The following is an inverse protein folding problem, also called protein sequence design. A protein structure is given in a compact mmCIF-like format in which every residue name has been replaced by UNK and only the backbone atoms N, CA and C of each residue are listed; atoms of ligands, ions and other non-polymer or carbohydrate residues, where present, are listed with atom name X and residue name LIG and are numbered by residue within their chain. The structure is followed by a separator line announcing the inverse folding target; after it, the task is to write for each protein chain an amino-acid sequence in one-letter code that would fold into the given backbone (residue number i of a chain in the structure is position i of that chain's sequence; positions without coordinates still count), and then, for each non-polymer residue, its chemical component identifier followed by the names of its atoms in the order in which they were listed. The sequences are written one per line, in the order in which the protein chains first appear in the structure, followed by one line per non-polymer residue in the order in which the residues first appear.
data_IF_730995161179
#
_entry.id   IF_730995161179
#
_cell.length_a   1.000
_cell.length_b   1.000
_cell.length_c   1.000
_cell.angle_alpha   90.00
_cell.angle_beta   90.00
_cell.angle_gamma   90.00
#
_symmetry.space_group_name_H-M   'P 1'
#
loop_
_entity.id
_entity.type
_entity.pdbx_description
1 polymer ?
#
# COMPACT_ATOMS: atom_id res chain seq x y z
N UNK A 1 17.62 -2.09 -9.16
CA UNK A 1 17.66 -2.80 -10.60
C UNK A 1 15.64 -2.88 -10.75
N UNK A 2 14.75 -2.38 -11.56
CA UNK A 2 13.66 -2.14 -11.50
C UNK A 2 13.16 -4.02 -11.47
N UNK A 3 12.27 -4.39 -10.71
CA UNK A 3 11.89 -5.35 -10.99
C UNK A 3 10.41 -5.55 -10.83
N UNK A 4 9.65 -6.66 -11.81
CA UNK A 4 8.20 -7.13 -12.14
C UNK A 4 7.79 -8.26 -11.05
N UNK A 5 6.73 -7.67 -9.99
CA UNK A 5 6.31 -8.78 -9.28
C UNK A 5 4.66 -8.99 -9.30
N UNK A 6 3.95 -10.05 -8.31
CA UNK A 6 2.76 -9.82 -8.70
C UNK A 6 2.52 -9.99 -7.01
N UNK A 7 0.68 -9.69 -7.17
CA UNK A 7 0.40 -9.91 -5.26
C UNK A 7 0.32 -11.10 -5.20
N UNK A 8 0.13 -11.74 -5.67
CA UNK A 8 -0.56 -13.42 -5.60
C UNK A 8 0.94 -14.73 -5.33
N UNK A 9 1.78 -13.69 -5.98
CA UNK A 9 3.11 -14.72 -5.88
C UNK A 9 4.05 -14.23 -5.04
N UNK A 10 3.90 -13.57 -4.00
CA UNK A 10 5.02 -13.42 -2.86
C UNK A 10 4.90 -14.25 -2.25
N UNK A 11 6.07 -14.41 -1.18
CA UNK A 11 6.35 -14.89 0.43
C UNK A 11 5.14 -15.14 0.92
N UNK A 12 4.50 -16.49 1.10
CA UNK A 12 3.86 -16.58 1.88
C UNK A 12 3.85 -16.75 3.62
N UNK A 13 3.07 -15.77 4.31
CA UNK A 13 3.32 -15.68 5.54
C UNK A 13 2.28 -16.20 6.42
N UNK A 14 2.43 -16.61 7.92
CA UNK A 14 0.81 -16.57 8.93
C UNK A 14 1.12 -15.16 9.90
N UNK A 15 -0.24 -14.61 9.49
CA UNK A 15 -0.51 -13.63 10.56
C UNK A 15 -2.12 -13.82 10.31
N UNK A 16 -2.56 -13.69 11.90
CA UNK A 16 -3.53 -14.09 12.17
C UNK A 16 -4.35 -15.17 11.35
N UNK A 17 -5.66 -15.03 10.95
CA UNK A 17 -6.05 -16.09 10.27
C UNK A 17 -6.59 -15.90 8.79
N UNK A 18 -5.93 -14.57 7.99
CA UNK A 18 -6.03 -14.44 6.36
C UNK A 18 -4.81 -15.07 5.67
N UNK A 19 -5.11 -15.28 4.26
CA UNK A 19 -3.76 -15.45 3.03
C UNK A 19 -3.14 -14.23 3.55
N UNK A 20 -1.49 -14.06 3.79
CA UNK A 20 -0.88 -12.83 3.32
C UNK A 20 0.25 -13.24 2.50
N UNK A 21 0.63 -12.65 1.98
CA UNK A 21 2.17 -12.49 1.07
C UNK A 21 2.81 -11.01 1.14
N UNK A 22 4.13 -11.76 1.22
CA UNK A 22 4.85 -10.38 1.37
C UNK A 22 5.50 -10.22 -0.21
N UNK A 23 5.18 -9.11 -1.02
CA UNK A 23 5.39 -8.92 -2.16
C UNK A 23 6.94 -8.38 -2.31
N UNK A 24 7.32 -7.10 -1.41
CA UNK A 24 8.37 -6.54 -1.47
C UNK A 24 8.59 -6.43 0.31
N UNK A 25 9.96 -6.82 0.25
CA UNK A 25 10.24 -7.32 1.77
C UNK A 25 11.47 -6.84 1.82
N UNK A 26 12.69 -7.13 2.67
CA UNK A 26 13.92 -7.07 3.34
C UNK A 26 15.30 -7.84 2.62
N UNK A 27 14.49 -9.47 2.47
CA UNK A 27 15.09 -10.80 1.85
C UNK A 27 15.02 -10.63 0.18
N UNK A 28 14.69 -9.67 -0.46
CA UNK A 28 14.75 -9.56 -1.75
C UNK A 28 15.59 -8.45 -2.01
N UNK A 29 16.06 -7.33 -1.05
CA UNK A 29 16.92 -5.89 -1.22
C UNK A 29 16.21 -4.83 -0.75
N UNK A 30 15.09 -4.43 -0.30
CA UNK A 30 13.96 -3.70 0.01
C UNK A 30 14.65 -3.45 1.20
N UNK A 31 14.93 -2.13 1.15
CA UNK A 31 15.49 -0.95 2.52
C UNK A 31 14.72 -0.30 3.08
N UNK A 32 14.01 0.71 1.81
CA UNK A 32 12.87 1.49 2.44
C UNK A 32 11.30 1.61 2.73
N UNK A 33 11.00 0.56 1.92
CA UNK A 33 9.79 0.20 1.58
C UNK A 33 9.53 -1.23 1.78
N UNK A 34 8.75 -1.84 2.37
CA UNK A 34 7.88 -2.75 2.23
C UNK A 34 6.37 -3.11 1.34
N UNK A 35 5.83 -3.85 0.92
CA UNK A 35 4.61 -4.57 -0.07
C UNK A 35 4.27 -5.61 0.65
N UNK A 36 3.42 -5.54 1.42
CA UNK A 36 2.49 -6.84 1.82
C UNK A 36 0.84 -7.14 1.18
N UNK A 37 0.12 -8.27 0.93
CA UNK A 37 -0.51 -8.53 0.43
C UNK A 37 -1.65 -9.45 0.89
N UNK A 38 -2.71 -8.88 1.22
CA UNK A 38 -3.59 -9.63 2.32
C UNK A 38 -4.90 -9.89 1.92
N UNK A 39 -5.42 -11.38 1.86
CA UNK A 39 -7.00 -11.43 1.52
C UNK A 39 -7.42 -11.97 3.27
N UNK A 40 -8.76 -10.92 3.94
CA UNK A 40 -9.26 -11.57 4.88
C UNK A 40 -10.66 -11.64 4.69
N UNK A 41 -11.04 -13.03 4.88
CA UNK A 41 -12.13 -13.65 5.14
C UNK A 41 -12.94 -13.00 6.50
N UNK A 42 -14.55 -13.38 6.24
CA UNK A 42 -15.36 -12.91 7.19
C UNK A 42 -15.20 -12.97 8.54
N UNK A 43 -14.75 -11.84 9.31
CA UNK A 43 -14.77 -12.62 10.77
C UNK A 43 -13.01 -12.40 11.21
N UNK A 44 -12.41 -12.45 9.86
CA UNK A 44 -11.01 -12.23 10.32
C UNK A 44 -10.45 -10.83 11.02
N UNK A 45 -9.77 -11.05 11.98
CA UNK A 45 -9.15 -9.83 12.72
C UNK A 45 -7.59 -9.59 12.37
N UNK A 46 -7.21 -8.85 12.03
CA UNK A 46 -6.05 -8.38 12.49
C UNK A 46 -5.60 -7.33 13.82
N UNK A 47 -4.61 -8.15 14.94
CA UNK A 47 -4.74 -7.81 16.12
C UNK A 47 -4.43 -6.45 15.89
N UNK A 48 -4.76 -5.93 17.14
CA UNK A 48 -4.43 -4.14 17.45
C UNK A 48 -2.66 -4.11 17.75
N UNK A 49 -2.32 -3.30 16.81
CA UNK A 49 -1.23 -2.96 17.02
C UNK A 49 -0.50 -1.92 16.84
N UNK A 50 0.71 -1.37 17.18
CA UNK A 50 1.85 -0.19 16.77
C UNK A 50 2.81 -0.35 15.98
N UNK A 51 3.33 0.22 15.16
CA UNK A 51 4.63 0.45 14.36
C UNK A 51 5.84 1.36 15.05
N UNK A 52 6.99 1.05 15.40
CA UNK A 52 7.37 2.00 16.43
C UNK A 52 7.37 3.17 15.14
N UNK A 53 8.98 3.41 14.67
CA UNK A 53 9.07 4.63 13.77
C UNK A 53 8.36 4.70 12.03
N UNK A 54 8.17 2.92 12.15
CA UNK A 54 7.31 2.89 10.81
C UNK A 54 5.55 3.33 10.30
N UNK A 55 5.56 3.90 9.23
CA UNK A 55 4.52 4.59 8.90
C UNK A 55 4.16 3.58 7.79
N UNK A 56 2.58 3.31 8.40
CA UNK A 56 1.95 2.16 7.15
C UNK A 56 0.82 3.24 6.23
N UNK A 57 0.40 2.74 5.25
CA UNK A 57 -0.53 3.30 4.01
C UNK A 57 -0.87 1.50 4.02
N UNK A 58 -2.33 1.28 4.42
CA UNK A 58 -3.19 -0.02 3.43
C UNK A 58 -4.01 0.76 2.68
N UNK A 59 -4.16 -0.04 2.04
CA UNK A 59 -5.86 0.28 0.48
C UNK A 59 -6.33 -0.89 0.61
N UNK A 60 -7.70 -0.73 0.18
CA UNK A 60 -8.78 -2.00 0.16
C UNK A 60 -8.69 -1.85 -1.35
N UNK A 61 -8.52 -3.16 -1.88
CA UNK A 61 -8.78 -3.33 -3.29
C UNK A 61 -9.97 -4.03 -3.41
N UNK A 62 -10.38 -4.57 -2.46
CA UNK A 62 -12.11 -5.09 -2.77
C UNK A 62 -12.72 -5.79 -1.26
N UNK A 63 -13.89 -5.86 -1.72
CA UNK A 63 -14.40 -5.33 -0.30
C UNK A 63 -14.42 -4.68 0.72
N UNK A 64 -14.63 -4.45 2.01
CA UNK A 64 -14.29 -4.00 3.25
C UNK A 64 -13.86 -4.71 4.46
N UNK A 65 -13.53 -3.19 5.16
CA UNK A 65 -13.16 -4.18 6.68
C UNK A 65 -13.32 -2.69 7.61
N UNK A 66 -13.14 -3.19 9.08
CA UNK A 66 -13.35 -1.83 9.60
C UNK A 66 -11.75 -1.73 10.46
N UNK A 67 -11.08 -0.20 10.48
CA UNK A 67 -9.99 -0.30 11.35
C UNK A 67 -10.30 0.14 12.60
N UNK A 68 -10.10 -0.95 13.39
CA UNK A 68 -10.19 -1.08 15.10
C UNK A 68 -9.30 -0.23 15.78
N UNK A 69 -9.67 0.46 16.77
CA UNK A 69 -8.89 1.54 17.49
C UNK A 69 -9.58 1.35 19.38
N UNK A 70 -8.65 0.84 19.90
CA UNK A 70 -10.13 -0.03 20.98
C UNK A 70 -11.09 0.02 20.64
N UNK A 71 -12.33 0.39 21.30
CA UNK A 71 -13.39 -0.38 20.83
C UNK A 71 -14.33 0.26 19.69
N UNK A 72 -13.63 1.38 19.07
CA UNK A 72 -13.60 1.88 18.08
C UNK A 72 -13.66 1.16 16.65
N UNK A 73 -14.73 1.61 16.00
CA UNK A 73 -14.89 0.39 14.39
C UNK A 73 -14.80 1.38 13.56
N UNK A 74 -14.24 1.86 12.67
CA UNK A 74 -14.33 2.64 11.52
C UNK A 74 -14.77 2.02 9.67
N UNK A 75 -15.47 1.72 9.72
CA UNK A 75 -15.88 1.07 8.39
C UNK A 75 -14.95 1.58 7.22
N UNK A 76 -13.96 1.03 6.35
CA UNK A 76 -13.31 1.37 4.80
C UNK A 76 -13.68 0.14 4.03
N UNK A 77 -13.89 0.67 2.97
CA UNK A 77 -14.70 -0.14 1.49
C UNK A 77 -13.31 0.19 0.62
N UNK A 78 -13.86 -0.63 -1.03
CA UNK A 78 -12.77 -0.80 -1.64
C UNK A 78 -12.27 1.03 -2.42
N UNK A 79 -11.11 1.38 -2.50
CA UNK A 79 -10.86 2.18 -2.98
C UNK A 79 -10.35 3.31 -2.06
N UNK A 80 -10.62 3.13 -0.57
CA UNK A 80 -9.75 3.90 0.28
C UNK A 80 -8.59 3.21 0.88
N UNK A 81 -7.79 4.30 1.02
CA UNK A 81 -6.54 4.81 1.80
C UNK A 81 -6.74 4.82 2.94
N UNK A 82 -5.78 4.04 3.76
CA UNK A 82 -5.97 4.14 5.47
C UNK A 82 -4.08 4.89 5.99
N UNK A 83 -4.14 6.12 6.30
CA UNK A 83 -2.52 6.07 6.64
C UNK A 83 -2.60 6.23 7.91
N UNK A 84 -1.77 5.63 8.31
CA UNK A 84 -1.42 5.31 9.78
C UNK A 84 -0.12 5.69 10.41
N UNK A 85 0.23 6.69 11.14
CA UNK A 85 1.37 7.19 11.51
C UNK A 85 1.85 6.44 12.69
N UNK A 86 3.75 6.66 12.98
CA UNK A 86 4.39 6.23 13.47
C UNK A 86 3.55 5.97 14.94
N UNK A 87 3.45 5.02 15.53
CA UNK A 87 2.94 4.70 16.98
C UNK A 87 1.71 4.34 16.98
N UNK A 88 1.11 5.11 16.35
CA UNK A 88 -0.30 4.90 16.06
C UNK A 88 -1.38 3.35 16.68
N UNK A 89 -1.92 3.44 17.42
CA UNK A 89 -2.81 2.15 17.87
C UNK A 89 -4.01 1.59 16.62
N UNK A 90 -3.22 0.57 15.95
CA UNK A 90 -4.66 0.00 14.85
C UNK A 90 -4.60 -0.99 14.68
N UNK A 91 -5.64 -1.63 13.56
CA UNK A 91 -6.01 -3.24 13.72
C UNK A 91 -7.08 -3.04 12.56
N UNK A 92 -7.18 -4.55 11.95
CA UNK A 92 -8.16 -4.71 10.77
C UNK A 92 -9.42 -5.48 11.67
N UNK A 93 -10.29 -5.54 11.18
CA UNK A 93 -11.81 -6.51 11.65
C UNK A 93 -12.38 -6.85 10.09
N UNK A 94 -12.78 -7.94 9.37
CA UNK A 94 -13.43 -7.92 8.74
C UNK A 94 -14.99 -8.06 9.09
N UNK A 95 -15.67 -7.19 8.90
CA UNK A 95 -16.99 -7.04 9.50
C UNK A 95 -17.72 -7.61 8.72
N UNK A 96 -17.86 -7.38 7.51
CA UNK A 96 -18.64 -7.87 6.45
C UNK A 96 -18.40 -9.30 5.94
N UNK A 97 -20.07 -9.81 5.30
CA UNK A 97 -19.93 -11.12 4.48
C UNK A 97 -19.30 -11.77 3.87
N UNK A 98 -18.15 -10.62 2.92
CA UNK A 98 -17.62 -10.77 1.94
C UNK A 98 -16.27 -11.28 2.53
N UNK A 99 -15.09 -11.79 1.70
CA UNK A 99 -13.75 -11.75 1.23
C UNK A 99 -13.27 -10.04 1.13
N UNK A 100 -12.24 -9.80 1.61
CA UNK A 100 -11.77 -8.34 1.61
C UNK A 100 -10.12 -8.97 1.41
N UNK A 101 -9.86 -7.72 -0.02
CA UNK A 101 -8.31 -8.15 -0.32
C UNK A 101 -7.81 -6.45 -0.06
N UNK A 102 -6.65 -6.91 0.82
CA UNK A 102 -5.84 -5.09 1.34
C UNK A 102 -4.45 -5.68 0.75
N UNK A 103 -3.76 -4.68 0.38
CA UNK A 103 -2.31 -4.21 0.50
C UNK A 103 -2.12 -3.29 1.30
N UNK A 104 -0.74 -3.67 1.97
CA UNK A 104 0.05 -2.58 3.25
C UNK A 104 1.55 -2.13 2.61
N UNK A 105 1.47 -0.70 2.50
CA UNK A 105 3.22 -0.40 2.45
C UNK A 105 3.48 0.14 3.69
N UNK A 106 4.90 -0.03 4.22
CA UNK A 106 5.62 0.24 5.30
C UNK A 106 6.62 1.00 4.99
N UNK A 107 7.05 2.40 5.53
CA UNK A 107 8.49 2.91 5.35
C UNK A 107 8.69 3.28 6.73
N UNK A 108 10.05 3.28 7.12
CA UNK A 108 10.83 2.09 6.73
C UNK A 108 10.43 1.08 6.81
N UNK A 109 10.94 -0.18 6.96
CA UNK A 109 10.20 -1.27 6.91
C UNK A 109 10.02 -2.03 8.70
N UNK A 110 9.19 -1.94 8.87
CA UNK A 110 8.96 -2.78 10.52
C UNK A 110 9.70 -4.01 10.63
N UNK A 111 10.88 -4.03 10.95
CA UNK A 111 11.75 -5.19 11.51
C UNK A 111 11.46 -6.25 12.31
N UNK A 112 10.85 -5.56 13.50
CA UNK A 112 10.23 -6.15 14.44
C UNK A 112 9.26 -7.42 13.87
N UNK A 113 8.11 -6.51 13.29
CA UNK A 113 6.85 -7.64 12.77
C UNK A 113 7.75 -8.20 11.41
N UNK A 114 9.03 -8.11 11.05
CA UNK A 114 8.64 -9.24 9.89
C UNK A 114 9.80 -10.09 10.29
N UNK A 115 10.53 -10.01 11.30
CA UNK A 115 11.33 -11.05 12.57
C UNK A 115 10.55 -12.21 12.67
N UNK A 116 9.17 -11.71 13.22
CA UNK A 116 8.46 -12.39 13.80
C UNK A 116 8.76 -12.29 15.31
N UNK A 117 9.15 -11.22 16.11
CA UNK A 117 9.88 -11.01 17.29
C UNK A 117 9.01 -9.58 18.02
N UNK A 118 7.71 -10.04 16.90
CA UNK A 118 6.49 -8.71 17.61
C UNK A 118 5.66 -10.10 18.66
N UNK A 119 5.40 -9.43 19.96
CA UNK A 119 4.15 -10.16 20.43
C UNK A 119 2.98 -9.97 20.07
N UNK A 120 2.14 -10.88 19.68
CA UNK A 120 0.66 -10.39 19.41
C UNK A 120 -0.17 -11.19 19.85
N UNK A 121 0.25 -11.29 20.89
CA UNK A 121 -1.01 -12.09 21.97
C UNK A 121 -1.62 -10.93 22.57
N UNK A 122 -2.97 -11.74 23.08
CA UNK A 122 -3.90 -10.49 23.12
C UNK A 122 -3.83 -9.99 24.34
N UNK A 123 -2.62 -10.19 25.45
CA UNK A 123 -1.96 -9.59 26.25
C UNK A 123 -1.21 -8.87 25.92
N UNK A 124 -0.26 -8.66 25.19
CA UNK A 124 0.17 -7.90 24.63
C UNK A 124 -0.29 -6.73 23.64
N UNK A 125 -1.54 -6.57 23.41
CA UNK A 125 -2.28 -5.74 22.31
C UNK A 125 -2.46 -4.12 23.11
N UNK A 126 -1.46 -3.47 21.95
CA UNK A 126 -1.39 -1.92 22.85
C UNK A 126 -2.78 -1.43 22.88
N UNK A 127 -3.42 -0.80 23.65
CA UNK A 127 -4.76 -0.10 23.87
C UNK A 127 -4.65 1.89 23.29
N UNK A 128 -5.73 2.44 22.78
CA UNK A 128 -5.33 4.32 22.68
C UNK A 128 -5.35 4.49 24.40
N UNK A 129 -4.79 5.42 24.37
CA UNK A 129 -5.08 6.34 25.93
C UNK A 129 -6.27 7.08 25.94
N UNK A 130 -7.19 6.57 27.47
CA UNK A 130 -8.21 7.31 27.42
C UNK A 130 -7.73 9.09 26.84
N UNK A 131 -8.75 9.17 26.40
CA UNK A 131 -8.79 10.70 25.26
C UNK A 131 -8.18 11.21 24.52
N UNK A 132 -7.27 10.32 23.98
CA UNK A 132 -6.51 9.81 22.85
C UNK A 132 -7.37 10.09 21.42
N UNK A 133 -7.05 11.16 20.84
CA UNK A 133 -7.76 11.68 19.36
C UNK A 133 -6.67 10.77 18.28
N UNK A 134 -7.74 9.86 17.43
CA UNK A 134 -7.14 9.19 16.42
C UNK A 134 -6.25 9.98 15.62
N UNK A 135 -4.27 9.91 14.95
CA UNK A 135 -4.07 10.52 14.08
C UNK A 135 -4.39 9.74 12.37
N UNK A 136 -4.72 8.51 12.51
CA UNK A 136 -5.58 7.85 11.36
C UNK A 136 -6.26 8.31 10.40
N UNK A 137 -5.89 8.37 9.35
CA UNK A 137 -6.44 9.24 8.40
C UNK A 137 -6.88 8.14 7.35
N UNK A 138 -8.10 8.29 6.54
CA UNK A 138 -8.92 8.16 5.59
C UNK A 138 -9.57 8.70 4.64
N UNK A 139 -9.00 7.73 3.77
CA UNK A 139 -8.80 9.09 2.14
C UNK A 139 -9.33 7.80 1.01
N UNK A 140 -10.71 8.48 0.14
CA UNK A 140 -11.03 7.78 -1.31
C UNK A 140 -9.65 8.19 -1.93
N UNK A 141 -9.53 6.98 -2.45
CA UNK A 141 -8.32 7.67 -3.03
C UNK A 141 -8.29 8.81 -4.35
N UNK A 142 -9.70 8.19 -5.44
CA UNK A 142 -10.35 8.72 -6.15
C UNK A 142 -10.95 10.52 -5.81
N UNK A 143 -10.50 10.85 -4.45
CA UNK A 143 -11.12 12.05 -3.86
C UNK A 143 -9.74 12.54 -3.47
N UNK A 144 -8.33 12.06 -3.68
CA UNK A 144 -7.29 12.47 -3.37
C UNK A 144 -7.11 14.13 -4.08
N UNK A 145 -6.10 14.94 -3.68
CA UNK A 145 -5.99 16.01 -3.67
C UNK A 145 -4.98 15.90 -5.25
N UNK A 146 -6.04 17.27 -6.42
CA UNK A 146 -5.38 17.14 -8.13
C UNK A 146 -3.93 17.28 -7.83
N UNK A 147 -2.96 16.38 -8.78
CA UNK A 147 -1.81 16.98 -9.16
C UNK A 147 -1.94 17.01 -10.74
N UNK A 148 -1.50 18.96 -10.85
CA UNK A 148 -1.82 19.15 -12.22
C UNK A 148 -0.56 18.80 -13.13
N UNK A 149 -0.53 19.33 -14.39
CA UNK A 149 1.09 18.83 -15.47
C UNK A 149 1.13 17.45 -15.57
N UNK A 150 0.69 16.66 -15.18
CA UNK A 150 0.70 15.01 -15.46
C UNK A 150 -0.31 14.90 -15.91
N UNK A 151 0.40 13.60 -17.31
CA UNK A 151 -0.98 12.79 -18.22
C UNK A 151 -1.49 12.03 -17.28
N UNK A 152 -3.01 12.36 -17.88
CA UNK A 152 -3.80 11.25 -17.10
C UNK A 152 -4.62 12.57 -15.93
N UNK A 153 -5.10 11.29 -14.98
CA UNK A 153 -5.75 11.88 -13.42
C UNK A 153 -4.76 11.24 -12.26
N UNK A 154 -4.42 11.92 -11.82
CA UNK A 154 -3.13 11.90 -10.78
C UNK A 154 -4.16 12.65 -9.36
N UNK A 155 -3.77 11.55 -8.24
CA UNK A 155 -4.53 12.35 -7.25
C UNK A 155 -3.34 12.22 -6.10
N UNK A 156 -3.09 12.81 -5.15
CA UNK A 156 -1.92 12.86 -3.89
C UNK A 156 -2.93 12.40 -3.08
N UNK A 157 -2.44 11.45 -2.14
CA UNK A 157 -3.85 10.42 -1.29
C UNK A 157 -3.18 11.09 -0.11
N UNK A 158 -1.91 10.12 0.37
CA UNK A 158 -0.81 10.72 1.33
C UNK A 158 0.92 11.09 1.05
N UNK A 159 0.45 12.63 1.86
CA UNK A 159 1.73 12.96 1.40
C UNK A 159 2.70 13.85 2.66
N UNK A 160 3.47 14.54 2.92
CA UNK A 160 4.10 15.22 3.55
C UNK A 160 2.99 16.37 4.32
N UNK A 161 2.29 17.10 3.41
CA UNK A 161 1.63 18.12 3.85
C UNK A 161 0.39 17.93 4.38
N UNK A 162 -0.28 16.32 4.49
CA UNK A 162 -0.70 15.80 5.31
C UNK A 162 -0.97 15.02 6.68
N UNK A 163 1.30 15.01 6.87
CA UNK A 163 1.49 14.73 7.97
C UNK A 163 2.04 13.57 8.05
N UNK A 164 2.41 12.94 7.12
CA UNK A 164 3.20 12.02 6.45
C UNK A 164 4.52 12.18 6.72
N UNK A 165 5.39 11.40 7.35
CA UNK A 165 7.21 12.06 7.18
C UNK A 165 8.16 10.81 6.29
N UNK A 166 7.15 9.52 6.65
CA UNK A 166 8.46 8.68 5.67
C UNK A 166 7.88 8.19 4.60
N UNK A 167 6.50 7.90 4.41
CA UNK A 167 5.85 7.69 3.17
C UNK A 167 4.90 8.73 2.44
N UNK A 168 4.92 8.33 0.95
CA UNK A 168 3.65 8.79 0.21
C UNK A 168 3.40 8.28 -0.73
N UNK A 169 2.04 8.54 -1.18
CA UNK A 169 0.80 7.59 -1.68
C UNK A 169 0.31 8.29 -2.74
N UNK A 170 0.20 8.20 -4.41
CA UNK A 170 -0.76 8.66 -5.32
C UNK A 170 -1.51 7.95 -5.86
N UNK A 171 -2.81 7.94 -6.28
CA UNK A 171 -3.57 7.56 -7.20
C UNK A 171 -3.50 8.03 -8.36
N UNK A 172 -3.29 6.82 -9.42
CA UNK A 172 -3.08 7.13 -11.04
C UNK A 172 -4.21 6.61 -11.70
N UNK A 173 -4.41 7.69 -12.51
CA UNK A 173 -5.75 7.10 -13.62
C UNK A 173 -5.18 7.35 -15.28
N UNK A 174 -4.84 6.63 -15.94
CA UNK A 174 -4.61 6.46 -17.07
C UNK A 174 -5.95 6.12 -18.38
N UNK A 175 -5.86 7.12 -19.45
CA UNK A 175 -7.30 6.80 -20.16
C UNK A 175 -6.76 6.34 -21.68
N UNK A 176 -7.18 6.15 -22.20
CA UNK A 176 -6.89 5.91 -23.76
C UNK A 176 -5.87 6.08 -24.48
N UNK A 177 -4.57 5.91 -24.74
CA UNK A 177 -3.24 5.96 -25.19
C UNK A 177 -2.86 7.40 -24.55
N UNK A 178 -2.99 7.03 -22.81
CA UNK A 178 -2.15 8.31 -22.29
C UNK A 178 -1.00 6.83 -21.28
N UNK A 179 0.36 7.65 -20.88
CA UNK A 179 1.39 6.96 -20.40
C UNK A 179 2.08 8.37 -19.93
N UNK A 180 3.47 7.60 -19.27
CA UNK A 180 3.96 8.68 -18.60
C UNK A 180 5.68 8.03 -18.73
N UNK A 181 6.47 8.75 -18.65
CA UNK A 181 7.80 8.07 -18.22
C UNK A 181 8.13 8.53 -16.42
N UNK A 182 8.61 7.46 -16.12
CA UNK A 182 8.95 7.35 -14.73
C UNK A 182 10.42 8.15 -14.69
N UNK A 183 10.74 8.90 -14.00
CA UNK A 183 11.70 10.29 -13.81
C UNK A 183 12.89 9.30 -12.91
N UNK A 184 14.04 9.20 -12.40
CA UNK A 184 15.12 8.38 -11.72
C UNK A 184 14.88 9.21 -10.02
N UNK A 185 14.37 8.45 -9.40
CA UNK A 185 13.96 8.71 -8.19
C UNK A 185 15.07 8.62 -6.89
N UNK A 186 15.14 9.39 -5.79
CA UNK A 186 16.06 9.01 -4.84
C UNK A 186 16.06 7.78 -3.69
N UNK A 187 14.49 7.56 -3.64
CA UNK A 187 13.80 6.87 -2.90
C UNK A 187 14.00 5.58 -3.77
N UNK A 188 13.23 4.29 -3.04
CA UNK A 188 12.67 3.11 -3.23
C UNK A 188 10.96 3.46 -3.85
N UNK A 189 10.98 2.63 -4.71
CA UNK A 189 9.41 3.33 -4.69
C UNK A 189 8.47 2.10 -5.57
N UNK A 190 7.22 1.80 -5.65
CA UNK A 190 6.51 0.78 -6.01
C UNK A 190 4.94 1.23 -6.40
N UNK A 191 4.81 0.40 -7.83
CA UNK A 191 3.63 0.88 -8.61
C UNK A 191 2.73 -0.42 -8.57
N UNK A 192 1.66 -0.65 -8.44
CA UNK A 192 0.88 -1.30 -8.31
C UNK A 192 -0.29 -1.23 -8.74
N UNK A 193 -0.68 -1.95 -10.17
CA UNK A 193 -2.09 -2.05 -11.12
C UNK A 193 -2.87 -2.42 -9.56
N UNK A 194 -4.12 -1.66 -10.21
CA UNK A 194 -5.36 -2.12 -9.59
C UNK A 194 -6.42 -2.55 -10.45
N UNK A 195 -6.39 -2.20 -11.75
CA UNK A 195 -6.98 -2.15 -12.83
C UNK A 195 -6.82 -2.04 -14.51
N UNK A 196 -7.20 -2.27 -15.33
CA UNK A 196 -6.82 -2.45 -16.90
C UNK A 196 -5.31 -2.99 -17.10
N UNK A 197 -4.84 -2.51 -17.91
CA UNK A 197 -4.00 -3.33 -18.59
C UNK A 197 -2.73 -1.95 -19.34
N UNK A 198 -1.18 -2.46 -18.99
CA UNK A 198 -0.47 -1.26 -19.55
C UNK A 198 1.22 -1.99 -19.84
N UNK A 199 1.43 -1.47 -20.47
CA UNK A 199 3.01 -1.66 -21.37
C UNK A 199 4.06 -1.09 -20.49
N UNK A 200 4.97 -1.60 -19.66
CA UNK A 200 5.69 -1.41 -19.44
C UNK A 200 7.48 -1.32 -19.78
N UNK A 201 7.94 -0.53 -20.48
CA UNK A 201 9.13 -0.56 -21.25
C UNK A 201 10.50 -0.14 -20.07
N UNK A 202 11.68 -0.45 -19.93
CA UNK A 202 12.47 -0.24 -19.23
C UNK A 202 13.94 -0.88 -19.81
N UNK A 203 15.47 0.17 -20.08
CA UNK A 203 16.23 -0.58 -20.95
C UNK A 203 16.25 -0.71 -22.24
N UNK A 204 16.27 -2.28 -22.39
CA UNK A 204 15.56 -3.19 -23.84
C UNK A 204 14.72 -3.85 -23.59
N UNK A 205 14.06 -4.02 -22.66
CA UNK A 205 13.08 -5.33 -21.78
C UNK A 205 11.46 -4.85 -22.25
N UNK A 206 10.57 -4.92 -22.30
CA UNK A 206 9.08 -4.63 -22.44
C UNK A 206 8.48 -5.70 -21.45
N UNK A 207 7.03 -5.45 -20.63
CA UNK A 207 6.11 -6.25 -20.25
C UNK A 207 5.09 -5.85 -20.35
N UNK A 208 3.80 -6.47 -20.47
CA UNK A 208 2.76 -6.36 -20.48
C UNK A 208 2.04 -6.68 -18.92
N UNK A 209 2.02 -5.76 -18.48
CA UNK A 209 0.86 -5.42 -16.80
C UNK A 209 -0.55 -5.58 -17.12
N UNK A 210 -1.24 -6.03 -16.00
CA UNK A 210 -2.41 -6.35 -15.50
C UNK A 210 -2.82 -6.14 -14.15
N UNK A 211 -4.06 -6.31 -13.84
CA UNK A 211 -4.01 -6.10 -12.98
C UNK A 211 -3.23 -6.95 -11.53
N UNK A 212 -2.87 -6.45 -10.45
CA UNK A 212 -2.37 -7.11 -9.26
C UNK A 212 -0.41 -7.58 -9.91
N UNK A 213 -0.20 -7.49 -11.06
CA UNK A 213 1.33 -6.52 -11.06
C UNK A 213 1.63 -5.64 -10.91
N UNK A 214 2.97 -5.65 -10.07
CA UNK A 214 3.80 -4.51 -9.11
C UNK A 214 4.72 -4.40 -10.05
N UNK A 215 5.26 -3.08 -10.32
CA UNK A 215 7.14 -2.65 -10.14
C UNK A 215 7.65 -2.55 -9.22
N UNK A 216 8.63 -3.07 -8.74
CA UNK A 216 9.35 -2.63 -7.54
C UNK A 216 10.57 -1.41 -7.62
N UNK A 217 10.63 -0.64 -7.69
CA UNK A 217 11.85 0.15 -7.92
C UNK A 217 12.93 0.86 -7.06
N UNK A 218 14.58 0.44 -7.53
CA UNK A 218 15.60 0.77 -6.67
C UNK A 218 15.86 2.55 -7.02
N UNK A 219 16.65 3.11 -6.30
CA UNK A 219 16.97 4.54 -6.29
C UNK A 219 17.84 4.87 -7.53
N UNK A 220 17.16 5.29 -8.87
CA UNK A 220 17.81 5.83 -9.99
C UNK A 220 16.96 4.37 -11.18
N UNK A 221 16.28 3.79 -10.62
CA UNK A 221 15.40 3.23 -11.56
C UNK A 221 14.57 4.08 -12.78
N UNK A 222 14.58 3.55 -13.95
CA UNK A 222 13.89 4.76 -14.72
C UNK A 222 12.84 3.17 -15.80
N UNK A 223 12.02 3.95 -15.67
CA UNK A 223 10.36 3.00 -17.19
C UNK A 223 9.60 3.90 -17.71
N UNK A 224 8.94 3.62 -19.06
CA UNK A 224 7.47 3.99 -19.12
C UNK A 224 6.73 3.61 -19.22
N UNK A 225 5.57 4.25 -18.85
CA UNK A 225 4.05 3.21 -18.72
C UNK A 225 3.11 3.67 -20.05
N UNK A 226 2.91 2.78 -20.33
CA UNK A 226 1.82 3.42 -21.33
C UNK A 226 0.27 2.54 -21.33
N UNK A 227 -0.41 3.03 -21.25
CA UNK A 227 -2.06 2.22 -21.15
C UNK A 227 -2.48 1.46 -22.90
N UNK A 228 -2.43 0.07 -22.93
CA UNK A 228 -2.49 -0.57 -23.51
C UNK A 228 -3.99 -0.92 -23.59
N UNK A 229 -4.62 -1.48 -22.99
CA UNK A 229 -6.27 -1.95 -23.15
C UNK A 229 -7.07 -1.13 -23.59
N UNK A 230 -8.49 -1.52 -23.77
CA UNK A 230 -9.68 -1.25 -23.77
C UNK A 230 -10.14 -0.30 -22.52
N UNK A 231 -9.85 -0.47 -21.89
CA UNK A 231 -10.46 0.25 -20.01
C UNK A 231 -9.20 1.05 -19.95
N UNK A 232 -9.03 2.09 -19.36
CA UNK A 232 -8.35 2.95 -18.35
C UNK A 232 -7.71 2.05 -17.64
N UNK A 233 -6.49 2.29 -17.05
CA UNK A 233 -5.59 1.69 -16.54
C UNK A 233 -5.38 2.40 -15.01
N UNK A 234 -5.48 1.68 -13.87
CA UNK A 234 -5.74 2.52 -12.68
C UNK A 234 -4.12 1.92 -12.13
N UNK A 235 -3.60 2.87 -10.93
CA UNK A 235 -2.17 2.36 -10.24
C UNK A 235 -2.11 3.12 -8.96
N UNK A 236 -2.12 2.78 -8.15
CA UNK A 236 -1.08 3.28 -7.05
C UNK A 236 0.06 3.35 -7.31
N UNK A 237 0.53 4.46 -6.74
CA UNK A 237 2.33 4.47 -6.91
C UNK A 237 2.60 5.08 -5.42
N UNK A 238 3.47 4.57 -5.05
CA UNK A 238 3.90 4.43 -2.95
C UNK A 238 5.48 5.06 -3.35
N UNK A 239 5.85 5.84 -2.14
CA UNK A 239 7.59 5.80 -2.32
C UNK A 239 7.66 6.30 -0.45
N UNK A 240 9.12 5.57 -0.29
CA UNK A 240 9.46 6.61 0.83
C UNK A 240 9.62 8.24 0.40
N UNK A 241 9.43 8.65 1.80
CA UNK A 241 10.12 10.07 1.92
C UNK A 241 11.82 10.28 2.20
N UNK A 242 12.51 11.00 1.29
CA UNK A 242 13.84 11.51 1.71
C UNK A 242 13.57 12.38 3.01
N UNK A 243 14.00 11.67 4.47
CA UNK A 243 14.13 12.27 5.77
C UNK A 243 15.14 13.26 5.60
#
# INVERSE_FOLDING_TARGET
MMQILNLEKGVWFQMGKGQNWRVVHPDMGAKQLTLNHSLHSPGHEFTQHTHGETEDVFVILEGGVSVRQGEAYTPVSAGDAVFVPSGEVHGTVNTTDSVARLISFQSPPDMALYRGERDLSADATPKPQPGHRSAVQITNMAKGGPMFGKPGNWRSVVSHDRGAEHIALDYIKLGAGEGFQHEPGKTEEIYVIISGEGEVKADSKQWILNAHDVIFLDPGDTFSLSQTGTEPITLIHCWAQDS
#
